data_IF_262323305337
#
_entry.id   IF_262323305337
#
_cell.length_a   1.000
_cell.length_b   1.000
_cell.length_c   1.000
_cell.angle_alpha   90.00
_cell.angle_beta   90.00
_cell.angle_gamma   90.00
#
_symmetry.space_group_name_H-M   'P 1'
#
loop_
_entity.id
_entity.type
_entity.pdbx_description
1 polymer ?
#
# COMPACT_ATOMS: atom_id res chain seq x y z
N UNK A 1 54.06 -17.65 -33.95
CA UNK A 1 54.27 -17.74 -35.54
C UNK A 1 52.85 -16.94 -35.78
N UNK A 2 52.99 -16.14 -36.85
CA UNK A 2 51.60 -15.45 -37.22
C UNK A 2 50.57 -16.04 -37.51
N UNK A 3 49.40 -15.16 -37.57
CA UNK A 3 48.74 -15.03 -38.98
C UNK A 3 47.32 -14.03 -38.25
N UNK A 4 47.73 -12.80 -38.82
CA UNK A 4 46.65 -11.85 -39.17
C UNK A 4 45.91 -12.37 -40.37
N UNK A 5 44.28 -11.72 -40.11
CA UNK A 5 43.71 -12.33 -41.29
C UNK A 5 42.27 -10.99 -41.46
N UNK A 6 42.61 -10.31 -42.03
CA UNK A 6 41.55 -8.62 -42.52
C UNK A 6 40.76 -9.54 -42.87
N UNK A 7 39.61 -8.54 -42.73
CA UNK A 7 38.19 -9.10 -43.56
C UNK A 7 37.40 -7.71 -43.88
N UNK A 8 37.84 -7.05 -45.02
CA UNK A 8 36.68 -6.15 -46.19
C UNK A 8 35.36 -6.06 -45.38
N UNK A 9 35.25 -4.45 -45.06
CA UNK A 9 34.06 -4.08 -45.49
C UNK A 9 33.36 -4.05 -46.75
N UNK A 10 32.28 -4.55 -46.86
CA UNK A 10 31.12 -4.21 -48.22
C UNK A 10 29.91 -3.13 -47.53
N UNK A 11 29.97 -1.97 -48.11
CA UNK A 11 28.89 -0.96 -47.68
C UNK A 11 28.17 -1.66 -49.19
N UNK A 12 26.78 -1.65 -48.60
CA UNK A 12 25.45 -2.04 -49.30
C UNK A 12 24.34 -1.21 -49.12
N UNK A 13 24.23 -0.28 -49.62
CA UNK A 13 23.18 0.82 -49.99
C UNK A 13 22.00 -0.02 -49.78
N UNK A 14 21.31 -0.01 -48.85
CA UNK A 14 19.53 -0.31 -48.41
C UNK A 14 18.61 0.67 -48.64
N UNK A 15 18.11 0.93 -49.67
CA UNK A 15 16.92 1.99 -49.57
C UNK A 15 16.04 2.02 -48.00
N UNK A 16 15.73 2.78 -47.48
CA UNK A 16 15.34 3.20 -46.12
C UNK A 16 13.68 3.25 -46.48
N UNK A 17 12.92 2.08 -46.10
CA UNK A 17 11.75 2.91 -46.11
C UNK A 17 11.09 3.23 -44.78
N UNK A 18 10.75 4.05 -44.72
CA UNK A 18 9.91 4.99 -43.64
C UNK A 18 8.77 4.49 -43.08
N UNK A 19 9.04 3.46 -42.20
CA UNK A 19 7.71 3.11 -41.62
C UNK A 19 7.14 4.57 -40.48
N UNK A 20 6.43 5.00 -41.10
CA UNK A 20 5.94 5.78 -39.73
C UNK A 20 4.84 5.29 -39.18
N UNK A 21 5.91 5.30 -37.91
CA UNK A 21 4.54 4.54 -36.59
C UNK A 21 3.64 5.74 -35.83
N UNK A 22 2.96 5.96 -37.01
CA UNK A 22 1.69 7.04 -36.29
C UNK A 22 1.08 5.95 -35.20
N UNK A 23 1.60 6.00 -34.00
CA UNK A 23 1.32 5.76 -32.91
C UNK A 23 0.07 7.05 -32.29
N UNK A 24 -1.10 6.82 -32.45
CA UNK A 24 -2.14 7.87 -32.16
C UNK A 24 -2.09 7.79 -30.54
N UNK A 25 -1.34 7.72 -29.67
CA UNK A 25 -2.04 8.15 -28.34
C UNK A 25 -3.11 9.22 -28.09
N UNK A 26 -4.25 8.70 -28.02
CA UNK A 26 -5.86 9.12 -27.85
C UNK A 26 -5.16 9.57 -26.63
N UNK A 27 -4.94 10.67 -26.22
CA UNK A 27 -5.20 11.83 -25.04
C UNK A 27 -6.51 11.37 -24.20
N UNK A 28 -6.35 10.25 -23.74
CA UNK A 28 -7.63 10.12 -22.75
C UNK A 28 -7.67 11.26 -21.81
N UNK A 29 -8.38 12.58 -21.89
CA UNK A 29 -9.28 13.34 -20.95
C UNK A 29 -9.26 13.09 -20.11
N UNK A 30 -8.44 11.94 -18.87
CA UNK A 30 -9.21 11.85 -17.75
C UNK A 30 -9.38 13.39 -16.98
N UNK A 31 -10.89 13.89 -17.20
CA UNK A 31 -11.42 14.49 -16.37
C UNK A 31 -11.35 14.19 -14.93
N UNK A 32 -10.63 14.90 -14.11
CA UNK A 32 -10.12 15.09 -13.14
C UNK A 32 -11.94 15.13 -11.94
N UNK A 33 -12.22 14.15 -11.93
CA UNK A 33 -13.41 13.52 -11.44
C UNK A 33 -12.69 13.72 -9.71
N UNK A 34 -13.23 14.78 -8.79
CA UNK A 34 -13.00 15.06 -7.69
C UNK A 34 -13.28 13.85 -6.89
N UNK A 35 -12.04 13.22 -5.92
CA UNK A 35 -12.98 12.09 -5.22
C UNK A 35 -14.13 11.96 -4.34
N UNK A 36 -15.27 10.88 -4.61
CA UNK A 36 -16.56 11.14 -3.85
C UNK A 36 -15.68 10.74 -2.46
N UNK A 37 -16.23 11.30 -1.20
CA UNK A 37 -16.21 11.29 0.28
C UNK A 37 -16.95 9.37 0.17
N UNK A 38 -16.17 8.67 0.84
CA UNK A 38 -17.10 7.51 1.43
C UNK A 38 -18.05 7.74 2.46
N UNK A 39 -19.38 7.61 2.67
CA UNK A 39 -19.98 7.60 3.82
C UNK A 39 -19.37 6.95 4.61
N UNK A 40 -19.66 7.23 6.07
CA UNK A 40 -19.14 6.64 6.96
C UNK A 40 -20.42 5.50 7.77
N UNK A 41 -19.45 4.30 8.33
CA UNK A 41 -20.22 3.45 8.34
C UNK A 41 -21.29 3.37 9.40
N UNK A 42 -22.41 3.01 9.83
CA UNK A 42 -23.90 3.08 10.32
C UNK A 42 -24.06 2.17 11.12
N UNK A 43 -24.69 1.74 12.23
CA UNK A 43 -25.91 0.51 12.19
C UNK A 43 -26.33 -0.06 11.24
N UNK A 44 -26.21 -1.39 10.99
CA UNK A 44 -26.73 -2.06 9.67
C UNK A 44 -25.62 -2.46 8.86
N UNK A 45 -24.75 -1.19 8.11
CA UNK A 45 -23.63 -1.39 7.33
C UNK A 45 -23.04 -2.86 7.08
N UNK A 46 -22.76 -2.96 5.69
CA UNK A 46 -22.45 -4.55 5.76
C UNK A 46 -21.07 -4.60 4.89
N UNK A 47 -19.80 -4.89 5.24
CA UNK A 47 -18.90 -5.61 4.75
C UNK A 47 -18.78 -6.89 4.19
N UNK A 48 -17.63 -7.15 3.48
CA UNK A 48 -17.48 -8.47 3.47
C UNK A 48 -15.73 -8.77 3.16
N UNK A 49 -15.75 -10.17 3.76
CA UNK A 49 -13.74 -10.19 4.06
C UNK A 49 -13.74 -10.75 2.43
N UNK A 50 -12.07 -10.76 2.13
CA UNK A 50 -11.79 -11.43 0.93
C UNK A 50 -10.33 -11.20 1.13
N UNK A 51 -9.80 -12.69 0.99
CA UNK A 51 -8.36 -12.96 0.85
C UNK A 51 -7.80 -13.26 -0.21
N UNK A 52 -6.91 -11.70 -1.06
CA UNK A 52 -5.86 -11.88 -1.86
C UNK A 52 -4.99 -12.38 -2.33
N UNK A 53 -4.95 -12.85 -1.16
CA UNK A 53 -3.17 -13.64 -0.93
C UNK A 53 -2.97 -14.65 -1.04
N UNK A 54 -2.05 -15.06 -0.15
CA UNK A 54 -1.82 -16.13 0.25
C UNK A 54 -2.92 -16.73 1.16
N UNK A 55 -3.24 -18.56 0.92
CA UNK A 55 -3.89 -19.01 1.91
C UNK A 55 -3.65 -19.05 3.56
N UNK A 56 -5.15 -19.31 3.86
CA UNK A 56 -4.92 -18.82 5.38
C UNK A 56 -4.97 -20.17 6.26
N UNK A 57 -4.50 -20.26 7.15
CA UNK A 57 -4.99 -21.73 7.85
C UNK A 57 -6.56 -22.22 8.02
N UNK A 58 -6.96 -23.20 7.46
CA UNK A 58 -8.74 -23.18 7.25
C UNK A 58 -9.34 -23.37 8.86
N UNK A 59 -8.43 -23.61 9.75
CA UNK A 59 -9.18 -23.61 11.07
C UNK A 59 -9.08 -21.98 11.88
N UNK A 60 -8.67 -21.12 11.07
CA UNK A 60 -9.04 -19.76 11.54
C UNK A 60 -9.60 -19.55 12.11
N UNK A 61 -10.07 -19.23 13.78
CA UNK A 61 -11.54 -18.60 14.43
C UNK A 61 -11.98 -17.54 13.92
N UNK A 62 -12.76 -16.97 12.94
CA UNK A 62 -13.44 -15.51 12.26
C UNK A 62 -14.37 -15.38 13.71
N UNK A 63 -14.75 -16.04 14.55
CA UNK A 63 -15.62 -15.27 15.86
C UNK A 63 -15.20 -14.01 16.38
N UNK A 64 -13.81 -13.98 16.97
CA UNK A 64 -13.37 -12.72 17.13
C UNK A 64 -13.12 -11.70 16.34
N UNK A 65 -13.28 -11.63 15.05
CA UNK A 65 -13.35 -10.53 14.29
C UNK A 65 -14.93 -10.23 14.47
N UNK A 66 -15.77 -11.36 13.42
CA UNK A 66 -17.31 -11.39 13.56
C UNK A 66 -17.87 -10.44 14.92
N UNK A 67 -17.24 -10.76 16.07
CA UNK A 67 -17.98 -10.40 17.31
C UNK A 67 -17.70 -8.74 17.24
N UNK A 68 -16.35 -7.86 16.61
CA UNK A 68 -15.65 -6.61 16.56
C UNK A 68 -16.67 -6.21 15.98
N UNK A 69 -17.39 -6.62 15.02
CA UNK A 69 -18.30 -6.10 13.98
C UNK A 69 -19.33 -5.73 14.30
N UNK A 70 -19.98 -6.91 14.81
CA UNK A 70 -21.59 -7.19 15.15
C UNK A 70 -21.33 -5.77 16.58
N UNK A 71 -20.40 -5.95 17.62
CA UNK A 71 -20.63 -4.46 18.46
C UNK A 71 -20.59 -3.38 18.17
N UNK A 72 -20.32 -3.13 16.82
CA UNK A 72 -20.40 -1.32 16.33
C UNK A 72 -22.22 -1.60 15.35
N UNK A 73 -22.24 -3.01 15.59
CA UNK A 73 -23.56 -2.88 14.59
C UNK A 73 -23.74 -3.14 13.32
N UNK A 74 -22.44 -2.88 12.96
CA UNK A 74 -22.15 -3.90 11.28
C UNK A 74 -22.33 -5.26 11.20
N UNK A 75 -22.20 -5.88 10.09
CA UNK A 75 -22.58 -7.26 9.43
C UNK A 75 -21.04 -7.42 8.96
N UNK A 76 -20.43 -8.48 9.43
CA UNK A 76 -19.01 -8.76 8.08
C UNK A 76 -19.32 -10.28 7.84
N UNK A 77 -18.97 -10.92 6.64
CA UNK A 77 -20.03 -11.71 6.11
C UNK A 77 -18.01 -11.99 5.33
N UNK A 78 -17.90 -13.97 6.15
CA UNK A 78 -16.88 -14.27 5.85
C UNK A 78 -17.03 -15.32 4.33
N UNK A 79 -16.98 -15.14 3.81
CA UNK A 79 -17.31 -15.88 2.18
C UNK A 79 -16.47 -17.51 2.30
N UNK A 80 -16.76 -18.78 2.03
CA UNK A 80 -16.45 -19.22 2.02
C UNK A 80 -14.71 -19.88 1.76
N UNK A 81 -14.85 -19.16 0.26
CA UNK A 81 -13.80 -18.63 -0.65
C UNK A 81 -12.50 -17.84 0.07
N UNK A 82 -13.03 -17.56 1.30
CA UNK A 82 -11.73 -17.18 2.26
C UNK A 82 -10.67 -17.84 2.49
N UNK A 83 -11.11 -19.18 3.17
CA UNK A 83 -10.57 -20.53 3.70
C UNK A 83 -9.91 -21.37 2.12
N UNK A 84 -10.09 -20.92 1.08
CA UNK A 84 -9.78 -21.63 -0.13
C UNK A 84 -8.14 -21.54 -0.21
N UNK A 85 -7.95 -22.66 -1.20
CA UNK A 85 -6.88 -22.64 -1.14
C UNK A 85 -6.07 -23.55 -2.68
N UNK A 86 -5.18 -22.81 -3.29
CA UNK A 86 -4.62 -22.95 -4.73
C UNK A 86 -3.33 -22.68 -4.59
N UNK A 87 -2.22 -23.61 -4.51
CA UNK A 87 -0.46 -23.59 -4.14
C UNK A 87 -0.72 -22.65 -2.75
N UNK A 88 0.17 -22.11 -2.86
CA UNK A 88 0.33 -20.83 -1.49
C UNK A 88 -0.73 -19.80 -1.80
N UNK A 89 -1.55 -19.53 -3.04
CA UNK A 89 -2.76 -18.50 -2.29
C UNK A 89 -3.87 -19.38 -2.28
N UNK A 90 -4.91 -17.74 -1.70
CA UNK A 90 -5.92 -18.58 -1.22
C UNK A 90 -6.97 -18.93 -2.51
N UNK A 91 -6.23 -18.86 -3.76
CA UNK A 91 -7.70 -18.84 -5.38
C UNK A 91 -6.59 -18.98 -6.07
N UNK A 92 -7.22 -19.23 -7.44
CA UNK A 92 -6.16 -18.28 -8.72
C UNK A 92 -6.44 -17.48 -8.64
N UNK A 93 -5.87 -16.74 -9.64
CA UNK A 93 -5.58 -14.98 -10.11
C UNK A 93 -6.95 -14.65 -10.81
N UNK A 94 -7.64 -15.22 -11.24
CA UNK A 94 -9.13 -14.71 -11.80
C UNK A 94 -10.57 -15.07 -10.69
N UNK A 95 -10.21 -16.13 -10.17
CA UNK A 95 -11.20 -15.92 -8.72
C UNK A 95 -11.06 -15.23 -7.84
N UNK A 96 -9.89 -14.89 -7.40
CA UNK A 96 -9.35 -13.78 -6.32
C UNK A 96 -9.86 -12.67 -6.94
N UNK A 97 -9.51 -12.34 -8.11
CA UNK A 97 -10.29 -11.05 -8.77
C UNK A 97 -11.57 -11.14 -9.10
N UNK A 98 -12.43 -12.45 -9.27
CA UNK A 98 -13.81 -12.43 -9.56
C UNK A 98 -14.32 -11.94 -7.58
N UNK A 99 -13.88 -12.59 -6.79
CA UNK A 99 -14.23 -12.32 -5.56
C UNK A 99 -14.36 -10.98 -4.88
N UNK A 100 -13.40 -9.70 -5.42
CA UNK A 100 -12.81 -8.48 -5.05
C UNK A 100 -14.38 -7.88 -6.20
N UNK A 101 -14.29 -7.88 -7.61
CA UNK A 101 -14.75 -7.27 -8.53
C UNK A 101 -16.17 -7.52 -7.92
N UNK A 102 -17.21 -8.42 -7.44
CA UNK A 102 -17.80 -9.19 -6.93
C UNK A 102 -18.30 -8.71 -5.93
N UNK A 103 -17.59 -8.35 -5.15
CA UNK A 103 -17.48 -7.24 -3.33
C UNK A 103 -17.84 -6.12 -3.58
N UNK A 104 -16.97 -5.51 -5.01
CA UNK A 104 -17.22 -4.05 -4.68
C UNK A 104 -18.22 -3.25 -5.10
N UNK A 105 -18.76 -4.11 -6.75
CA UNK A 105 -20.07 -3.67 -7.53
C UNK A 105 -21.31 -4.75 -6.48
N UNK A 106 -20.96 -5.07 -5.86
CA UNK A 106 -22.05 -5.73 -4.52
C UNK A 106 -22.88 -4.29 -4.32
N UNK A 107 -24.00 -3.44 -4.54
CA UNK A 107 -24.63 -2.65 -3.74
C UNK A 107 -25.08 -1.80 -2.98
N UNK A 108 -25.41 -3.65 -2.17
CA UNK A 108 -25.55 -3.66 -0.79
C UNK A 108 -24.35 -3.99 0.65
N UNK A 109 -23.16 -3.76 -0.59
CA UNK A 109 -22.06 -3.77 1.01
C UNK A 109 -21.83 -2.15 0.88
N UNK A 110 -21.01 -1.67 2.13
CA UNK A 110 -20.33 -0.11 1.85
C UNK A 110 -18.63 -0.60 2.00
N UNK A 111 -18.67 -1.92 2.01
CA UNK A 111 -17.12 -2.09 2.28
C UNK A 111 -16.72 -3.66 2.21
N UNK A 112 -14.94 -3.54 1.91
CA UNK A 112 -14.54 -5.09 2.05
C UNK A 112 -13.46 -5.01 3.21
N UNK A 113 -13.27 -6.00 3.93
CA UNK A 113 -11.84 -6.41 4.94
C UNK A 113 -11.01 -7.70 3.85
N UNK A 114 -9.29 -7.32 3.62
CA UNK A 114 -8.47 -7.88 3.68
C UNK A 114 -8.80 -8.54 4.58
N UNK A 115 -8.45 -10.16 4.26
CA UNK A 115 -7.88 -10.61 5.57
C UNK A 115 -6.83 -11.39 5.67
N UNK A 116 -6.29 -11.76 4.69
CA UNK A 116 -5.13 -12.55 3.94
C UNK A 116 -3.72 -11.66 3.70
N UNK A 117 -3.20 -12.06 4.25
CA UNK A 117 -1.53 -11.20 3.73
C UNK A 117 -0.55 -12.45 2.63
N UNK A 118 0.56 -12.19 2.85
CA UNK A 118 1.59 -12.87 2.42
C UNK A 118 2.26 -12.58 1.08
N UNK A 119 1.36 -13.01 0.27
CA UNK A 119 1.60 -12.41 -1.44
C UNK A 119 0.14 -12.89 -2.07
N UNK A 120 0.33 -12.08 -3.44
CA UNK A 120 -0.93 -12.45 -4.17
C UNK A 120 -1.78 -11.31 -4.51
N UNK A 121 -1.86 -10.14 -3.99
CA UNK A 121 -2.88 -9.07 -4.11
C UNK A 121 -2.30 -8.40 -5.86
N UNK A 122 -0.45 -8.13 -5.52
CA UNK A 122 -0.14 -7.62 -6.71
C UNK A 122 -0.62 -8.36 -8.34
N UNK A 123 -0.42 -9.91 -8.03
CA UNK A 123 -0.56 -10.87 -9.08
C UNK A 123 -2.49 -10.24 -9.88
N UNK A 124 -3.06 -9.81 -8.94
CA UNK A 124 -4.88 -10.27 -8.66
C UNK A 124 -4.88 -8.73 -9.60
N UNK A 125 -4.19 -7.37 -9.31
CA UNK A 125 -4.01 -6.73 -10.05
C UNK A 125 -3.67 -6.03 -11.80
N UNK A 126 -2.50 -7.46 -12.14
CA UNK A 126 -2.03 -8.03 -12.79
C UNK A 126 -3.29 -8.84 -13.95
N UNK A 127 -3.85 -9.16 -13.05
CA UNK A 127 -5.19 -10.17 -14.33
C UNK A 127 -5.96 -9.12 -14.77
N UNK A 128 -5.76 -8.01 -14.41
CA UNK A 128 -7.09 -7.08 -15.13
C UNK A 128 -8.08 -6.72 -13.86
N UNK A 129 -7.81 -5.91 -13.06
CA UNK A 129 -8.56 -6.27 -11.84
C UNK A 129 -9.46 -4.47 -12.60
N UNK A 130 -10.65 -4.26 -12.32
CA UNK A 130 -11.50 -3.02 -12.38
C UNK A 130 -12.07 -2.52 -11.17
N UNK A 131 -11.65 -1.18 -10.83
CA UNK A 131 -12.34 -0.40 -10.18
C UNK A 131 -13.70 -0.06 -10.31
N UNK A 132 -14.64 -0.04 -9.27
CA UNK A 132 -16.30 0.16 -9.69
C UNK A 132 -15.93 2.04 -9.40
N UNK A 133 -17.10 2.35 -10.49
CA UNK A 133 -17.49 3.85 -10.21
C UNK A 133 -18.40 4.43 -8.90
N UNK A 134 -18.14 3.52 -7.75
CA UNK A 134 -18.63 3.83 -6.29
C UNK A 134 -17.78 3.72 -5.27
N UNK A 135 -18.04 5.12 -4.70
CA UNK A 135 -16.98 5.11 -3.35
C UNK A 135 -17.31 3.70 -2.61
N UNK A 136 -16.30 3.68 -1.82
CA UNK A 136 -16.89 2.17 -0.91
C UNK A 136 -15.42 1.87 0.57
N UNK A 137 -15.17 1.96 1.33
CA UNK A 137 -14.06 1.14 1.95
C UNK A 137 -13.27 0.28 1.85
N UNK A 138 -12.02 0.29 2.09
CA UNK A 138 -11.34 -0.98 1.93
C UNK A 138 -10.47 -1.16 3.36
N UNK A 139 -10.68 -2.02 3.86
CA UNK A 139 -9.53 -1.90 5.26
C UNK A 139 -8.56 -3.19 5.00
N UNK A 140 -7.43 -3.10 4.73
CA UNK A 140 -6.44 -3.88 5.10
C UNK A 140 -4.74 -3.51 4.97
N UNK A 141 -4.35 -4.49 5.02
CA UNK A 141 -2.60 -4.57 5.76
C UNK A 141 -2.11 -5.46 5.00
N UNK A 142 -0.34 -5.27 5.25
CA UNK A 142 0.45 -6.31 4.40
C UNK A 142 0.30 -6.47 2.96
N UNK A 143 0.46 -7.35 2.29
CA UNK A 143 0.11 -7.75 0.84
C UNK A 143 -0.99 -6.69 0.41
N UNK A 144 -1.96 -6.36 1.19
CA UNK A 144 -3.12 -5.84 0.63
C UNK A 144 -2.88 -4.64 0.25
N UNK A 145 -1.78 -3.68 0.76
CA UNK A 145 -1.46 -2.81 0.14
C UNK A 145 -0.98 -2.30 -1.01
N UNK A 146 -0.96 -3.55 -1.87
CA UNK A 146 -1.08 -3.20 -3.29
C UNK A 146 -2.75 -2.76 -3.93
N UNK A 147 -3.77 -3.44 -3.11
CA UNK A 147 -5.20 -3.46 -3.99
C UNK A 147 -5.33 -2.21 -3.41
N UNK A 148 -4.76 -1.42 -1.85
CA UNK A 148 -5.17 0.08 -0.59
C UNK A 148 -4.12 1.27 -2.38
N UNK A 149 -3.14 1.14 -2.43
CA UNK A 149 -2.37 1.92 -3.46
C UNK A 149 -3.23 2.28 -4.69
N UNK A 150 -3.51 1.16 -5.64
CA UNK A 150 -4.55 0.84 -6.47
C UNK A 150 -5.65 1.49 -6.40
N UNK A 151 -6.46 1.34 -5.34
CA UNK A 151 -7.79 2.02 -5.52
C UNK A 151 -7.33 3.51 -5.23
N UNK A 152 -6.36 4.23 -4.21
CA UNK A 152 -5.98 5.29 -4.26
C UNK A 152 -5.55 6.25 -5.72
N UNK A 153 -5.00 5.00 -6.64
CA UNK A 153 -4.01 5.59 -8.03
C UNK A 153 -5.56 5.84 -8.84
N UNK A 154 -6.31 4.55 -8.53
CA UNK A 154 -7.59 4.85 -9.36
C UNK A 154 -8.54 6.18 -8.86
N UNK A 155 -8.43 7.16 -8.20
CA UNK A 155 -9.33 8.20 -7.57
C UNK A 155 -10.00 7.66 -6.71
N UNK A 156 -9.83 6.79 -5.73
CA UNK A 156 -11.27 6.28 -4.85
C UNK A 156 -10.57 6.06 -3.65
N UNK A 157 -11.30 7.16 -2.61
CA UNK A 157 -11.42 7.11 -1.30
C UNK A 157 -11.82 6.22 -0.32
N UNK A 158 -11.72 5.97 0.29
CA UNK A 158 -11.96 4.59 1.43
C UNK A 158 -10.46 3.75 1.51
N UNK A 159 -9.96 3.62 1.51
CA UNK A 159 -9.03 2.84 1.48
C UNK A 159 -7.74 3.44 2.90
N UNK A 160 -8.24 2.18 3.65
CA UNK A 160 -7.73 2.54 5.04
C UNK A 160 -6.58 1.02 5.23
N UNK A 161 -5.27 1.51 5.65
CA UNK A 161 -4.41 0.88 5.67
C UNK A 161 -3.89 0.29 7.76
N UNK A 162 -4.28 -0.95 7.37
CA UNK A 162 -4.48 -1.10 9.14
C UNK A 162 -5.06 -2.76 8.87
N UNK A 163 -5.60 -3.33 10.08
CA UNK A 163 -5.88 -4.37 10.28
C UNK A 163 -7.28 -4.49 10.98
N UNK A 164 -8.06 -5.10 11.23
CA UNK A 164 -9.25 -5.65 11.71
C UNK A 164 -8.93 -6.59 12.69
N UNK A 165 -7.60 -7.26 13.00
CA UNK A 165 -7.29 -8.27 14.16
C UNK A 165 -6.26 -7.14 15.40
N UNK A 166 -5.99 -7.89 15.73
CA UNK A 166 -5.15 -6.74 16.99
C UNK A 166 -5.42 -6.86 18.47
N UNK A 167 -5.06 -5.64 19.41
CA UNK A 167 -6.08 -4.53 20.52
C UNK A 167 -6.57 -4.28 20.16
N UNK A 168 -7.39 -4.06 21.14
CA UNK A 168 -8.77 -2.94 21.06
C UNK A 168 -8.45 -1.83 20.50
N UNK A 169 -7.88 -1.16 21.51
CA UNK A 169 -7.29 0.40 21.17
C UNK A 169 -6.79 0.74 19.69
N UNK A 170 -6.20 -0.24 18.96
CA UNK A 170 -6.06 -0.41 17.38
C UNK A 170 -6.99 -0.39 16.90
N UNK A 171 -8.40 -0.89 17.24
CA UNK A 171 -9.76 -1.57 16.68
C UNK A 171 -10.97 -0.66 16.52
N UNK A 172 -10.35 0.35 18.08
CA UNK A 172 -11.17 1.63 18.37
C UNK A 172 -11.02 2.66 17.07
N UNK A 173 -9.14 2.65 16.76
CA UNK A 173 -9.43 3.84 15.90
C UNK A 173 -9.81 3.65 14.55
N UNK A 174 -9.62 2.32 13.77
CA UNK A 174 -10.08 1.61 13.05
C UNK A 174 -11.58 2.10 12.84
N UNK A 175 -12.38 1.66 13.83
CA UNK A 175 -13.67 2.14 14.53
C UNK A 175 -14.10 3.37 13.90
N UNK A 176 -13.19 4.56 14.21
CA UNK A 176 -13.47 5.70 14.26
C UNK A 176 -13.19 6.20 13.27
N UNK A 177 -12.28 5.81 12.35
CA UNK A 177 -11.76 5.96 10.50
C UNK A 177 -13.47 5.64 9.76
N UNK A 178 -13.35 4.42 9.98
CA UNK A 178 -15.16 4.27 9.13
C UNK A 178 -16.23 4.41 9.73
N UNK A 179 -16.25 5.13 10.87
CA UNK A 179 -17.61 6.01 11.15
C UNK A 179 -17.48 7.28 11.06
N UNK A 180 -16.19 7.84 10.35
CA UNK A 180 -16.01 9.40 10.16
C UNK A 180 -15.37 10.44 11.82
N UNK A 181 -15.50 9.32 13.05
CA UNK A 181 -14.84 10.48 13.97
C UNK A 181 -13.01 10.98 13.62
N UNK A 182 -13.29 11.92 14.61
CA UNK A 182 -12.00 12.39 14.75
C UNK A 182 -10.45 11.35 15.99
N UNK A 183 -9.87 11.31 15.00
CA UNK A 183 -8.64 9.96 15.66
C UNK A 183 -7.60 11.19 16.51
N UNK A 184 -6.95 10.52 17.60
CA UNK A 184 -6.15 10.85 18.05
C UNK A 184 -4.50 10.84 16.88
N UNK A 185 -3.61 11.91 17.13
CA UNK A 185 -2.52 11.90 16.08
C UNK A 185 -1.91 10.20 16.68
N UNK A 186 -1.26 10.10 16.14
CA UNK A 186 0.00 9.22 16.32
C UNK A 186 1.26 9.76 16.41
N UNK A 187 2.09 9.30 17.48
CA UNK A 187 3.42 9.64 18.35
C UNK A 187 4.89 9.13 18.21
N UNK A 188 5.46 9.13 17.60
CA UNK A 188 6.56 9.16 16.84
C UNK A 188 7.52 9.77 17.36
N UNK A 189 8.92 9.46 16.84
CA UNK A 189 10.15 10.40 16.84
C UNK A 189 10.29 11.02 15.85
N UNK A 190 10.63 12.46 16.13
CA UNK A 190 11.08 13.29 15.05
C UNK A 190 12.65 13.41 14.68
N UNK A 191 12.59 13.20 13.52
CA UNK A 191 14.68 13.26 13.07
C UNK A 191 14.91 14.97 12.66
N UNK A 192 13.88 15.24 11.44
CA UNK A 192 14.47 16.20 10.47
C UNK A 192 13.07 17.02 10.05
N UNK A 193 13.49 18.38 9.88
CA UNK A 193 12.11 19.36 9.60
C UNK A 193 11.43 20.11 10.52
N UNK A 194 10.38 20.38 10.11
CA UNK A 194 9.41 21.04 10.78
C UNK A 194 8.18 20.67 10.61
N UNK A 195 7.46 21.15 10.01
CA UNK A 195 5.97 20.51 9.21
C UNK A 195 5.93 20.63 8.13
N UNK A 196 5.29 19.60 7.86
CA UNK A 196 4.38 19.49 6.30
C UNK A 196 2.98 19.09 6.87
N UNK A 197 2.33 19.40 5.31
CA UNK A 197 0.90 18.97 5.33
C UNK A 197 0.46 18.22 3.70
N UNK A 198 0.17 17.44 3.63
CA UNK A 198 -0.05 16.46 2.35
C UNK A 198 -1.43 15.54 2.90
N UNK A 199 -1.52 14.45 1.57
CA UNK A 199 -2.33 13.53 1.63
C UNK A 199 -1.71 12.17 1.90
N UNK A 200 -1.87 11.38 2.13
CA UNK A 200 -1.26 10.33 2.98
C UNK A 200 -1.26 9.18 1.86
N UNK A 201 -0.34 8.68 1.79
CA UNK A 201 0.56 7.41 0.97
C UNK A 201 0.65 6.52 2.01
N UNK A 202 0.01 5.68 2.59
CA UNK A 202 0.34 4.63 3.53
C UNK A 202 0.78 3.46 3.19
N UNK A 203 1.38 2.33 3.42
CA UNK A 203 2.12 1.19 2.44
C UNK A 203 3.22 0.55 3.09
N UNK A 204 2.93 -0.66 2.57
CA UNK A 204 4.28 -1.51 2.81
C UNK A 204 5.16 -1.44 2.15
N UNK A 205 6.35 -1.32 2.39
CA UNK A 205 7.81 -1.02 1.61
C UNK A 205 7.88 -2.08 0.34
N UNK A 206 8.06 -2.90 0.73
CA UNK A 206 8.58 -4.65 0.04
C UNK A 206 7.14 -4.51 -1.31
N UNK A 207 6.29 -4.14 -0.97
CA UNK A 207 5.04 -4.58 -1.40
C UNK A 207 4.55 -3.30 -2.54
N UNK A 208 5.22 -2.05 -1.89
CA UNK A 208 4.51 -0.41 -3.02
C UNK A 208 6.08 -0.70 -3.77
N UNK A 209 7.53 -1.33 -3.52
CA UNK A 209 8.74 -1.94 -4.58
C UNK A 209 8.13 -2.02 -5.89
N UNK A 210 7.13 -3.43 -5.50
CA UNK A 210 6.80 -4.44 -6.82
C UNK A 210 6.35 -3.90 -7.83
N UNK A 211 5.08 -2.05 -7.03
CA UNK A 211 4.56 -2.09 -8.14
C UNK A 211 5.23 -0.62 -8.70
N UNK A 212 6.64 -0.57 -8.24
CA UNK A 212 7.02 0.62 -9.22
C UNK A 212 6.95 0.29 -11.21
N UNK A 213 6.55 1.17 -11.51
CA UNK A 213 6.77 1.57 -12.77
C UNK A 213 5.38 0.57 -13.65
N UNK A 214 4.83 0.09 -12.68
CA UNK A 214 3.02 -0.29 -13.38
C UNK A 214 1.97 0.95 -12.81
N UNK A 215 0.77 0.53 -14.15
CA UNK A 215 0.22 1.74 -13.85
C UNK A 215 -0.64 2.14 -12.19
N UNK A 216 -0.37 1.66 -11.35
CA UNK A 216 -0.94 0.77 -10.24
C UNK A 216 -0.40 1.66 -8.82
N UNK A 217 1.01 2.03 -9.21
CA UNK A 217 1.79 2.77 -7.92
C UNK A 217 1.39 4.03 -8.34
N UNK A 218 0.74 5.16 -7.15
CA UNK A 218 0.21 6.31 -7.11
C UNK A 218 1.07 7.36 -7.29
N UNK A 219 0.89 8.61 -7.74
CA UNK A 219 1.83 9.55 -7.61
C UNK A 219 2.50 10.19 -6.37
N UNK A 220 3.22 10.50 -5.71
CA UNK A 220 3.74 10.98 -4.51
C UNK A 220 4.14 11.79 -4.42
N UNK A 221 3.67 13.07 -5.42
CA UNK A 221 4.10 14.69 -5.47
C UNK A 221 2.97 14.89 -4.58
N UNK A 222 3.54 15.78 -3.44
CA UNK A 222 2.80 16.30 -2.19
C UNK A 222 2.44 15.55 -1.14
N UNK A 223 2.51 14.27 -1.37
CA UNK A 223 2.02 13.40 -0.40
C UNK A 223 3.30 13.11 0.57
N UNK A 224 2.48 12.93 1.96
CA UNK A 224 2.87 12.25 3.03
C UNK A 224 2.98 10.67 3.23
N UNK A 225 4.57 10.37 2.38
CA UNK A 225 4.89 8.95 2.47
C UNK A 225 4.87 8.64 3.81
N UNK A 226 3.86 7.32 4.27
CA UNK A 226 4.46 6.60 5.44
C UNK A 226 4.66 5.07 5.15
N UNK A 227 5.89 4.61 5.36
CA UNK A 227 6.71 3.35 5.12
C UNK A 227 6.30 2.25 6.22
N UNK A 228 6.16 1.00 6.19
CA UNK A 228 6.39 0.23 7.33
C UNK A 228 6.86 -1.10 6.83
N UNK A 229 7.54 -1.90 7.12
CA UNK A 229 8.28 -3.37 6.45
C UNK A 229 8.32 -4.38 7.77
N UNK A 230 7.76 -5.79 7.39
CA UNK A 230 9.00 -7.21 8.18
C UNK A 230 9.20 -8.19 7.48
N UNK A 231 9.85 -8.67 8.21
CA UNK A 231 10.94 -9.82 7.62
C UNK A 231 12.10 -9.44 7.03
N UNK A 232 11.96 -7.92 6.83
CA UNK A 232 12.98 -7.42 5.78
C UNK A 232 14.66 -7.00 6.41
N UNK A 233 15.63 -8.10 6.29
CA UNK A 233 16.81 -7.50 6.56
C UNK A 233 17.42 -5.82 6.19
N UNK A 234 18.10 -5.22 7.06
CA UNK A 234 18.48 -4.01 7.02
C UNK A 234 18.86 -3.75 5.51
N UNK A 235 19.97 -4.14 4.96
CA UNK A 235 20.87 -4.34 3.81
C UNK A 235 19.40 -4.27 2.36
N UNK A 236 18.16 -5.08 2.87
CA UNK A 236 17.29 -5.15 1.86
C UNK A 236 16.31 -3.84 1.93
N UNK A 237 16.12 -3.34 2.96
CA UNK A 237 15.14 -2.12 3.02
C UNK A 237 16.60 -1.00 2.51
N UNK A 238 17.63 -1.15 2.65
CA UNK A 238 18.45 -0.22 1.95
C UNK A 238 18.47 -0.62 0.51
N UNK A 239 18.51 -1.75 0.25
CA UNK A 239 18.47 -1.75 -1.70
C UNK A 239 17.19 -0.90 -2.11
N UNK A 240 16.15 -1.58 -1.46
CA UNK A 240 14.37 -0.60 -1.97
C UNK A 240 14.76 0.54 -1.94
N UNK A 241 14.57 1.04 -0.93
CA UNK A 241 15.30 2.70 -0.91
C UNK A 241 15.99 3.31 -1.66
N UNK A 242 17.47 2.59 -1.83
CA UNK A 242 18.44 3.16 -3.24
C UNK A 242 17.50 3.18 -4.28
N UNK A 243 16.77 1.75 -4.34
CA UNK A 243 15.70 2.21 -5.55
C UNK A 243 14.85 2.80 -6.12
N UNK A 244 13.96 3.32 -4.91
CA UNK A 244 13.15 4.46 -5.36
C UNK A 244 13.94 6.14 -5.21
N UNK A 245 15.09 5.80 -4.96
CA UNK A 245 15.91 7.25 -4.72
C UNK A 245 16.60 7.34 -6.45
N UNK A 246 16.72 6.33 -6.83
CA UNK A 246 17.53 6.40 -8.07
C UNK A 246 16.47 6.43 -9.26
N UNK A 247 14.92 6.39 -8.95
CA UNK A 247 13.91 6.42 -9.91
C UNK A 247 13.09 7.82 -9.54
N UNK A 248 13.80 8.23 -8.53
CA UNK A 248 13.13 9.60 -8.21
C UNK A 248 11.93 9.39 -7.69
N UNK A 249 11.40 8.97 -6.38
CA UNK A 249 10.35 8.66 -6.32
C UNK A 249 9.91 9.23 -5.08
N UNK A 250 11.26 9.82 -4.43
CA UNK A 250 10.96 10.87 -3.28
C UNK A 250 10.63 12.30 -3.98
N UNK A 251 11.34 12.90 -4.90
CA UNK A 251 10.85 13.98 -5.39
C UNK A 251 9.88 14.71 -5.45
N UNK A 252 9.54 15.75 -4.69
CA UNK A 252 8.30 16.58 -4.24
C UNK A 252 7.52 15.63 -3.27
N UNK A 253 7.77 15.13 -2.04
CA UNK A 253 6.84 14.63 -1.18
C UNK A 253 6.97 16.07 -0.59
N UNK A 254 5.91 15.81 0.37
CA UNK A 254 5.90 16.27 1.44
C UNK A 254 6.55 16.40 2.77
N UNK A 255 6.61 15.36 3.08
CA UNK A 255 6.90 14.48 4.38
C UNK A 255 6.84 12.82 4.30
N UNK A 256 7.86 12.44 5.31
CA UNK A 256 8.29 11.09 5.06
C UNK A 256 8.10 10.40 6.79
N UNK A 257 7.37 9.66 6.81
CA UNK A 257 7.40 8.88 8.26
C UNK A 257 7.29 7.51 8.05
N UNK A 258 7.97 6.88 9.13
CA UNK A 258 8.06 5.10 9.24
C UNK A 258 7.53 4.71 10.49
N UNK A 259 6.78 3.76 10.31
CA UNK A 259 6.42 2.58 11.63
C UNK A 259 7.42 1.32 11.53
N UNK A 260 7.02 0.43 11.89
CA UNK A 260 7.79 -0.77 12.22
C UNK A 260 8.54 -1.17 10.91
N UNK A 261 9.91 -1.82 11.09
CA UNK A 261 10.43 -2.68 10.82
C UNK A 261 11.24 -3.47 11.41
N UNK A 262 10.86 -4.69 10.96
CA UNK A 262 11.16 -5.72 11.55
C UNK A 262 11.99 -6.88 10.96
N UNK A 263 13.39 -7.50 11.29
CA UNK A 263 13.45 -8.61 10.74
C UNK A 263 14.12 -9.84 11.88
N UNK A 264 14.66 -10.93 11.21
CA UNK A 264 15.25 -11.38 11.68
C UNK A 264 16.74 -11.38 12.25
N UNK A 265 16.91 -11.71 13.70
CA UNK A 265 18.62 -11.40 14.35
C UNK A 265 19.28 -11.70 13.27
N UNK A 266 19.10 -13.14 12.73
CA UNK A 266 20.59 -13.99 12.29
C UNK A 266 20.74 -13.22 10.69
N UNK A 267 19.29 -12.02 10.21
CA UNK A 267 20.55 -11.40 8.92
C UNK A 267 20.76 -10.22 9.35
N UNK A 268 21.31 -10.08 10.17
CA UNK A 268 22.78 -9.00 10.68
C UNK A 268 24.02 -9.62 11.38
N UNK A 269 24.92 -9.20 10.85
CA UNK A 269 26.52 -9.46 11.36
C UNK A 269 27.05 -8.34 12.21
N UNK A 270 27.89 -8.75 12.99
CA UNK A 270 28.71 -7.54 13.41
C UNK A 270 29.10 -6.67 12.61
N UNK A 271 28.72 -5.38 12.59
CA UNK A 271 29.47 -3.92 12.02
C UNK A 271 28.49 -3.64 10.90
N UNK A 272 27.57 -4.60 10.41
CA UNK A 272 26.63 -4.14 9.35
C UNK A 272 25.80 -2.43 9.72
N UNK A 273 24.99 -1.78 9.03
CA UNK A 273 23.92 -0.67 9.10
C UNK A 273 23.06 -1.40 10.25
N UNK A 274 22.56 -1.14 11.27
CA UNK A 274 21.49 -1.20 11.63
C UNK A 274 19.96 -0.38 10.83
N UNK A 275 18.53 -1.17 11.21
CA UNK A 275 17.71 -0.40 10.18
C UNK A 275 17.36 1.01 10.81
N UNK A 276 17.43 1.59 12.30
CA UNK A 276 17.52 3.12 12.19
C UNK A 276 18.77 3.48 11.48
N UNK A 277 20.09 3.16 11.31
CA UNK A 277 21.44 4.10 10.40
C UNK A 277 20.62 4.09 9.14
N UNK A 278 20.07 3.04 8.54
CA UNK A 278 19.33 3.08 7.02
C UNK A 278 18.70 3.66 7.19
N UNK A 279 17.88 3.62 7.54
CA UNK A 279 16.33 5.10 7.39
C UNK A 279 16.83 5.94 7.35
N UNK A 280 17.76 6.68 8.26
CA UNK A 280 18.65 7.68 9.06
C UNK A 280 18.98 8.55 7.42
N UNK A 281 20.20 7.17 7.00
CA UNK A 281 20.60 7.85 5.85
C UNK A 281 20.06 7.72 4.82
N UNK A 282 19.27 7.50 4.34
CA UNK A 282 18.35 7.05 3.44
C UNK A 282 17.20 8.33 2.85
N UNK A 283 17.21 8.32 4.29
CA UNK A 283 15.87 9.57 4.30
C UNK A 283 15.85 10.91 4.46
N UNK A 284 16.89 11.14 5.19
CA UNK A 284 17.18 12.30 6.48
C UNK A 284 17.88 13.84 5.59
N UNK A 285 18.39 13.36 4.33
CA UNK A 285 19.02 14.22 3.00
C UNK A 285 17.90 14.58 2.26
N UNK A 286 16.57 14.10 2.33
CA UNK A 286 15.51 14.67 1.76
C UNK A 286 14.85 16.01 1.46
N UNK A 287 15.21 16.14 2.59
CA UNK A 287 14.94 18.37 2.92
C UNK A 287 13.38 18.29 2.94
N UNK A 288 12.89 17.07 3.49
CA UNK A 288 11.72 16.93 4.29
C UNK A 288 11.13 17.01 5.54
N UNK A 289 10.33 17.03 6.15
CA UNK A 289 9.90 16.34 7.41
C UNK A 289 9.85 14.93 7.26
N UNK A 290 10.61 14.46 8.80
CA UNK A 290 10.92 13.46 9.08
C UNK A 290 10.50 12.57 10.10
N UNK A 291 9.44 11.88 10.31
CA UNK A 291 9.29 10.78 11.94
C UNK A 291 9.76 9.43 11.32
N UNK A 292 10.55 9.37 12.68
CA UNK A 292 10.24 7.46 12.39
C UNK A 292 9.48 7.23 14.28
N UNK A 293 9.50 5.54 14.04
CA UNK A 293 8.76 4.92 14.87
C UNK A 293 7.47 5.56 15.53
N UNK A 294 6.76 5.79 14.24
CA UNK A 294 5.10 5.21 14.27
C UNK A 294 4.44 4.55 14.63
N UNK A 295 3.88 4.32 15.63
CA UNK A 295 3.02 2.93 15.67
C UNK A 295 2.13 2.29 15.23
N UNK A 296 3.01 1.66 14.24
CA UNK A 296 1.77 1.31 12.72
C UNK A 296 2.81 0.03 12.11
N UNK A 297 2.30 -0.86 11.10
CA UNK A 297 3.28 -1.75 10.62
C UNK A 297 2.98 -2.92 11.74
N UNK A 298 3.39 -3.95 11.09
CA UNK A 298 3.73 -5.76 11.82
C UNK A 298 4.08 -5.16 13.20
N UNK A 299 3.30 -6.23 14.05
CA UNK A 299 3.65 -5.42 15.70
C UNK A 299 1.78 -4.94 16.22
N UNK A 300 2.27 -4.43 17.34
CA UNK A 300 1.20 -4.41 18.25
C UNK A 300 1.60 -2.80 18.88
N UNK A 301 0.49 -1.94 19.15
CA UNK A 301 -0.49 -1.59 18.56
C UNK A 301 0.14 -1.03 16.65
N UNK A 302 -1.12 -1.83 15.91
CA UNK A 302 -0.74 -1.31 13.90
C UNK A 302 -1.97 -0.49 13.89
N UNK A 303 -1.58 1.12 14.20
CA UNK A 303 -3.00 1.98 14.23
C UNK A 303 -2.89 2.23 12.83
N UNK A 304 -4.41 2.14 12.60
CA UNK A 304 -4.91 2.38 11.22
C UNK A 304 -4.81 3.67 10.54
N UNK A 305 -4.34 3.87 9.15
CA UNK A 305 -4.56 5.30 8.74
C UNK A 305 -5.12 5.21 7.57
N UNK A 306 -5.90 6.40 6.76
CA UNK A 306 -6.26 6.67 5.70
C UNK A 306 -5.50 6.48 4.62
N UNK A 307 -5.60 5.85 3.89
CA UNK A 307 -5.28 6.72 2.10
C UNK A 307 -5.71 8.06 1.67
N UNK A 308 -5.10 8.74 1.11
CA UNK A 308 -5.20 9.74 0.54
C UNK A 308 -6.14 11.13 1.40
N UNK A 309 -6.15 11.17 2.52
CA UNK A 309 -6.58 12.23 3.46
C UNK A 309 -5.52 13.06 3.83
N UNK A 310 -6.21 14.01 3.92
CA UNK A 310 -5.05 15.22 4.43
C UNK A 310 -4.64 15.03 5.84
N UNK A 311 -3.35 15.42 5.96
CA UNK A 311 -2.84 15.55 7.41
C UNK A 311 -1.52 16.14 7.87
N UNK A 312 -1.17 16.54 8.65
CA UNK A 312 -0.21 17.23 9.08
C UNK A 312 0.76 16.31 10.00
N UNK A 313 2.42 16.49 9.13
CA UNK A 313 3.00 15.67 9.39
C UNK A 313 4.29 16.61 10.56
N UNK A 314 4.21 16.56 11.70
CA UNK A 314 5.43 17.35 12.81
C UNK A 314 6.33 17.13 13.54
N UNK A 315 7.72 17.24 12.58
CA UNK A 315 8.95 16.67 13.00
C UNK A 315 9.33 16.99 14.16
N UNK A 316 8.79 18.23 14.68
CA UNK A 316 9.44 19.16 16.32
C UNK A 316 8.86 18.53 17.24
N UNK A 317 7.60 18.14 16.92
CA UNK A 317 6.70 16.99 17.44
C UNK A 317 6.89 15.25 17.97
N UNK A 318 6.81 14.97 17.16
CA UNK A 318 7.11 13.66 16.34
C UNK A 318 5.51 13.09 15.64
N UNK A 319 4.95 14.03 15.67
CA UNK A 319 3.16 13.79 15.55
C UNK A 319 2.80 13.64 14.44
N UNK A 320 1.88 12.70 13.42
CA UNK A 320 0.83 12.61 12.81
C UNK A 320 -0.26 12.77 13.35
N UNK A 321 -1.07 13.92 12.50
CA UNK A 321 -2.35 14.15 12.57
C UNK A 321 -2.88 14.16 11.36
N UNK A 322 -4.19 13.33 11.23
CA UNK A 322 -5.76 13.58 9.87
C UNK A 322 -6.18 15.07 10.48
N UNK A 323 -6.28 16.05 8.99
CA UNK A 323 -7.04 16.97 9.24
C UNK A 323 -8.50 16.46 9.14
N UNK A 324 -9.62 17.66 9.31
CA UNK A 324 -10.47 17.28 9.49
C UNK A 324 -11.52 17.05 7.82
#
# INVERSE_FOLDING_TARGET
>A
MRRRSLLALALSAGSGVAVSLAGGHGKATSRSRQPRPVPPLRRGSRLRAINPGTWMDPETDFTPLLQRFAAQGWHLEIPESVRGQWQWFSATDDQRRASIEDAWNDPTLDGVVYVGGGWGAARVLESGLRFPDRPFWSLGFSDSSALLLAQWQAGLLGAIHGSAWGVEEQWQRTVDLLSGRPTQPLQGRGRRGRQARGRLVVTNLTVATHLIGTRWFPSLKGAILVLEDVGEAPYRVDRMLTQWRSVGLFKGLAGVACGRFSWKEDDVLPGDFSMPEILDERLSDLGVPLVLDLPLGHGLPNWALPLGREALLDASSGQLTLQA
#
